data_IF_263345974758
#
_entry.id   IF_263345974758
#
_cell.length_a   1.000
_cell.length_b   1.000
_cell.length_c   1.000
_cell.angle_alpha   90.00
_cell.angle_beta   90.00
_cell.angle_gamma   90.00
#
_symmetry.space_group_name_H-M   'P 1'
#
loop_
_entity.id
_entity.type
_entity.pdbx_description
1 polymer ?
#
# COMPACT_ATOMS: atom_id res chain seq x y z
N UNK A 1 7.30 -10.32 46.92
CA UNK A 1 6.13 -11.02 46.56
C UNK A 1 4.94 -9.67 46.33
N UNK A 2 5.27 -9.08 45.00
CA UNK A 2 3.71 -7.76 45.35
C UNK A 2 4.23 -7.34 43.82
N UNK A 3 4.09 -7.72 42.48
CA UNK A 3 4.16 -7.07 41.31
C UNK A 3 3.29 -8.09 40.09
N UNK A 4 1.71 -7.65 39.98
CA UNK A 4 1.02 -8.66 38.92
C UNK A 4 -0.56 -7.73 39.77
N UNK A 5 -1.28 -7.18 38.76
CA UNK A 5 -2.66 -6.76 38.27
C UNK A 5 -2.78 -4.97 37.76
N UNK A 6 -1.83 -4.90 36.54
CA UNK A 6 -2.46 -4.16 36.20
C UNK A 6 -3.63 -4.27 35.05
N UNK A 7 -4.56 -4.05 35.32
CA UNK A 7 -6.05 -4.06 34.34
C UNK A 7 -5.64 -4.22 33.23
N UNK A 8 -6.18 -5.47 32.22
CA UNK A 8 -6.06 -5.55 30.72
C UNK A 8 -6.89 -4.11 30.17
N UNK A 9 -7.71 -3.35 30.67
CA UNK A 9 -7.96 -2.41 30.26
C UNK A 9 -7.03 -1.06 30.22
N UNK A 10 -6.08 -0.91 30.91
CA UNK A 10 -5.34 -0.01 30.69
C UNK A 10 -4.27 -0.52 29.94
N UNK A 11 -3.91 -1.68 29.59
CA UNK A 11 -3.01 -2.02 28.21
C UNK A 11 -3.55 -1.57 27.20
N UNK A 12 -5.09 -2.25 27.09
CA UNK A 12 -5.91 -1.57 25.68
C UNK A 12 -5.74 -0.15 25.65
N UNK A 13 -5.75 0.69 26.23
CA UNK A 13 -5.77 2.18 26.17
C UNK A 13 -5.13 2.58 26.24
N UNK A 14 -3.74 1.90 26.74
CA UNK A 14 -2.34 2.25 26.42
C UNK A 14 -1.96 1.82 25.12
N UNK A 15 -2.10 1.08 24.13
CA UNK A 15 -2.31 0.24 23.13
C UNK A 15 -3.41 1.21 21.94
N UNK A 16 -4.20 1.45 22.49
CA UNK A 16 -5.16 2.56 21.53
C UNK A 16 -4.57 3.92 21.48
N UNK A 17 -3.42 4.32 22.32
CA UNK A 17 -3.07 5.55 21.63
C UNK A 17 -1.69 5.74 21.51
N UNK A 18 -1.12 4.73 21.19
CA UNK A 18 0.19 4.19 20.69
C UNK A 18 0.21 4.27 19.32
N UNK A 19 -0.94 4.85 18.75
CA UNK A 19 -0.60 5.79 17.02
C UNK A 19 0.53 6.42 16.92
N UNK A 20 0.54 7.45 18.16
CA UNK A 20 1.80 8.76 18.05
C UNK A 20 3.46 8.01 18.16
N UNK A 21 3.51 6.57 18.78
CA UNK A 21 5.01 6.59 18.95
C UNK A 21 5.42 5.88 17.93
N UNK A 22 4.56 4.98 17.34
CA UNK A 22 5.17 4.39 16.17
C UNK A 22 5.57 5.80 14.48
N UNK A 23 4.90 6.71 15.16
CA UNK A 23 5.23 8.27 14.38
C UNK A 23 6.44 8.49 14.67
N UNK A 24 6.42 9.24 15.93
CA UNK A 24 8.06 9.37 16.28
C UNK A 24 9.19 9.09 16.18
N UNK A 25 9.15 7.29 16.28
CA UNK A 25 10.07 7.05 16.09
C UNK A 25 11.09 6.98 14.50
N UNK A 26 9.83 6.78 13.33
CA UNK A 26 10.13 7.24 11.89
C UNK A 26 11.19 8.55 11.42
N UNK A 27 10.76 9.48 12.12
CA UNK A 27 11.47 10.69 12.17
C UNK A 27 12.73 10.82 12.65
N UNK A 28 12.88 9.96 13.90
CA UNK A 28 14.09 9.84 14.65
C UNK A 28 15.42 8.81 13.60
N UNK A 29 14.97 8.36 12.48
CA UNK A 29 15.97 7.73 11.86
C UNK A 29 15.88 8.63 10.72
N UNK A 30 14.32 8.92 9.41
CA UNK A 30 14.88 9.83 8.66
C UNK A 30 15.21 11.07 8.75
N UNK A 31 15.17 11.90 9.60
CA UNK A 31 15.82 13.33 10.11
C UNK A 31 17.10 13.41 10.20
N UNK A 32 18.07 12.64 10.57
CA UNK A 32 19.42 12.73 10.45
C UNK A 32 20.01 12.17 9.04
N UNK A 33 19.37 11.18 8.30
CA UNK A 33 19.05 10.94 7.23
C UNK A 33 19.17 12.09 6.04
N UNK A 34 17.88 12.42 6.45
CA UNK A 34 17.36 14.36 5.20
C UNK A 34 18.40 15.03 5.39
N UNK A 35 18.61 15.09 7.01
CA UNK A 35 20.22 16.44 7.02
C UNK A 35 21.37 15.78 6.35
N UNK A 36 21.73 14.92 6.58
CA UNK A 36 22.56 14.03 5.47
C UNK A 36 22.93 14.47 4.29
N UNK A 37 21.60 14.19 3.26
CA UNK A 37 21.36 14.10 2.45
C UNK A 37 21.67 15.69 1.85
N UNK A 38 20.85 16.72 2.38
CA UNK A 38 20.66 17.72 1.92
C UNK A 38 21.86 18.22 2.30
N UNK A 39 22.54 18.16 3.62
CA UNK A 39 23.82 18.71 3.48
C UNK A 39 25.29 18.32 2.37
N UNK A 40 25.26 17.31 2.12
CA UNK A 40 26.26 16.40 1.10
C UNK A 40 25.65 16.99 0.22
N UNK A 41 24.59 17.63 -0.14
CA UNK A 41 24.22 17.95 -1.99
C UNK A 41 24.33 19.56 -2.04
N UNK A 42 24.59 20.38 -0.85
CA UNK A 42 24.52 21.80 -0.78
C UNK A 42 26.51 21.97 -0.33
N UNK A 43 26.69 20.83 0.02
CA UNK A 43 28.48 21.37 1.05
C UNK A 43 29.11 20.90 -0.36
N UNK A 44 28.84 19.63 -0.97
CA UNK A 44 29.79 19.00 -2.10
C UNK A 44 29.73 19.75 -3.30
N UNK A 45 30.92 19.60 -4.20
CA UNK A 45 31.42 19.71 -5.44
C UNK A 45 30.56 18.87 -6.23
N UNK A 46 30.28 19.68 -7.41
CA UNK A 46 28.70 19.55 -8.22
C UNK A 46 29.46 17.53 -9.15
N UNK A 47 30.44 17.46 -9.02
CA UNK A 47 30.80 15.97 -9.64
C UNK A 47 30.74 15.04 -8.49
N UNK A 48 30.56 15.33 -7.14
CA UNK A 48 30.36 14.89 -6.16
C UNK A 48 29.09 14.48 -5.85
N UNK A 49 27.87 15.31 -5.85
CA UNK A 49 26.69 15.26 -5.61
C UNK A 49 25.48 14.13 -6.27
N UNK A 50 25.39 13.71 -4.77
CA UNK A 50 24.04 12.08 -4.99
C UNK A 50 23.31 12.74 -5.42
N UNK A 51 22.46 13.24 -6.33
CA UNK A 51 21.24 13.58 -6.83
C UNK A 51 19.96 12.67 -5.97
N UNK A 52 20.62 10.99 -5.84
CA UNK A 52 19.38 10.45 -5.31
C UNK A 52 19.33 10.29 -4.04
N UNK A 53 20.15 10.50 -3.17
CA UNK A 53 20.47 10.52 -1.82
C UNK A 53 19.40 11.86 -1.62
N UNK A 54 19.21 13.34 -2.21
CA UNK A 54 18.85 14.26 -1.70
C UNK A 54 17.30 14.16 -2.80
N UNK A 55 17.13 13.40 -3.49
CA UNK A 55 15.10 13.13 -3.88
C UNK A 55 15.00 12.12 -3.06
N UNK A 56 15.02 11.23 -2.15
CA UNK A 56 14.56 10.85 -1.63
C UNK A 56 13.56 11.21 -0.49
N UNK A 57 13.89 12.15 0.18
CA UNK A 57 13.10 12.97 1.06
C UNK A 57 11.94 13.40 0.28
N UNK A 58 11.72 14.44 -0.83
CA UNK A 58 10.84 14.97 -1.62
C UNK A 58 10.17 13.74 -1.96
N UNK A 59 11.02 12.69 -2.38
CA UNK A 59 10.02 11.55 -2.92
C UNK A 59 9.34 10.62 -1.61
N UNK A 60 9.49 10.67 -0.38
CA UNK A 60 8.77 9.58 0.32
C UNK A 60 7.80 11.25 0.68
N UNK A 61 7.97 12.47 1.11
CA UNK A 61 6.61 13.80 0.78
C UNK A 61 5.72 13.77 -0.07
N UNK A 62 6.26 13.04 -1.38
CA UNK A 62 5.41 12.69 -2.48
C UNK A 62 4.47 11.43 -2.11
N UNK A 63 4.97 10.36 -1.37
CA UNK A 63 3.98 9.47 -1.33
C UNK A 63 2.98 9.86 -0.44
N UNK A 64 3.48 10.24 0.86
CA UNK A 64 2.42 10.58 1.77
C UNK A 64 1.54 11.60 1.52
N UNK A 65 1.67 12.79 0.66
CA UNK A 65 0.53 13.56 0.14
C UNK A 65 -0.01 12.86 -0.90
N UNK A 66 0.31 12.16 -1.65
CA UNK A 66 -0.48 11.32 -2.50
C UNK A 66 -1.21 10.79 -2.21
N UNK A 67 -1.17 9.69 -0.72
CA UNK A 67 -2.20 8.50 -0.05
C UNK A 67 -3.03 9.82 0.57
N UNK A 68 -2.63 10.90 0.97
CA UNK A 68 -3.42 11.95 1.77
C UNK A 68 -4.36 12.66 0.88
N UNK A 69 -4.02 12.96 -0.36
CA UNK A 69 -4.68 12.97 -1.54
C UNK A 69 -6.00 11.58 -1.79
N UNK A 70 -5.60 10.93 -1.93
CA UNK A 70 -6.40 9.61 -2.40
C UNK A 70 -7.58 9.48 -1.02
N UNK A 71 -7.06 9.38 0.35
CA UNK A 71 -8.06 9.09 1.48
C UNK A 71 -8.63 10.11 1.93
N UNK A 72 -8.61 11.74 1.36
CA UNK A 72 -9.70 12.57 1.43
C UNK A 72 -10.46 12.36 0.62
N UNK A 73 -9.90 12.01 -1.20
CA UNK A 73 -11.12 12.21 -2.49
C UNK A 73 -12.24 10.94 -1.69
N UNK A 74 -11.50 9.84 -1.70
CA UNK A 74 -12.61 8.40 -1.26
C UNK A 74 -13.26 8.85 -0.39
N UNK A 75 -12.92 9.64 0.85
CA UNK A 75 -13.93 10.17 1.90
C UNK A 75 -14.99 10.84 1.27
N UNK A 76 -14.61 12.01 0.76
CA UNK A 76 -15.28 12.79 -0.11
C UNK A 76 -16.34 12.60 -0.87
N UNK A 77 -16.07 11.19 -1.72
CA UNK A 77 -16.89 10.72 -2.57
C UNK A 77 -18.07 9.74 -1.98
N UNK A 78 -17.23 9.15 -0.78
CA UNK A 78 -18.08 8.48 -0.12
C UNK A 78 -19.38 9.12 0.58
N UNK A 79 -19.06 10.37 1.08
CA UNK A 79 -19.61 11.38 1.88
C UNK A 79 -20.81 11.82 1.17
N UNK A 80 -20.96 11.95 -0.43
CA UNK A 80 -21.41 12.84 -1.52
C UNK A 80 -22.69 11.72 -2.21
N UNK A 81 -22.44 10.20 -2.00
CA UNK A 81 -23.21 8.93 -1.59
C UNK A 81 -23.84 9.30 -3.58
N UNK A 82 -23.49 9.78 -4.33
CA UNK A 82 -23.75 9.67 -5.83
C UNK A 82 -22.53 8.74 -6.64
N UNK A 83 -22.86 7.67 -6.99
CA UNK A 83 -22.03 6.74 -7.96
C UNK A 83 -21.11 5.70 -7.28
N UNK A 84 -21.76 4.98 -5.53
CA UNK A 84 -20.75 4.28 -5.46
C UNK A 84 -21.01 3.02 -6.22
N UNK A 85 -19.92 2.25 -6.01
CA UNK A 85 -20.48 0.81 -6.98
C UNK A 85 -20.52 -0.32 -5.78
N UNK A 86 -20.41 -0.08 -4.50
CA UNK A 86 -21.67 -1.00 -3.44
C UNK A 86 -21.73 -0.21 -2.57
N UNK A 87 -22.96 -0.07 -2.49
CA UNK A 87 -23.59 0.30 -1.06
C UNK A 87 -23.81 -0.23 0.06
N UNK A 88 -23.56 -1.88 0.31
CA UNK A 88 -23.15 -2.58 1.28
C UNK A 88 -22.37 -3.35 1.42
N UNK A 89 -21.60 -3.98 2.73
CA UNK A 89 -20.58 -5.05 2.73
C UNK A 89 -20.41 -5.83 1.90
N UNK A 90 -19.67 -6.38 1.02
CA UNK A 90 -19.70 -7.78 0.18
C UNK A 90 -19.87 -9.28 1.43
N UNK A 91 -20.64 -9.79 0.46
CA UNK A 91 -21.42 -10.75 0.86
C UNK A 91 -20.14 -11.71 0.90
N UNK A 92 -20.82 -12.94 2.33
CA UNK A 92 -19.50 -14.07 2.25
C UNK A 92 -19.65 -14.53 1.01
N UNK A 93 -19.74 -14.98 0.28
CA UNK A 93 -20.16 -15.93 -1.22
C UNK A 93 -19.14 -15.40 -1.86
N UNK A 94 -19.13 -13.73 -1.89
CA UNK A 94 -18.49 -13.21 -3.44
C UNK A 94 -16.71 -13.20 -2.76
N UNK A 95 -16.92 -13.37 -1.61
CA UNK A 95 -15.28 -13.53 -0.61
C UNK A 95 -14.79 -14.68 -1.09
N UNK A 96 -15.38 -16.06 -1.51
CA UNK A 96 -14.65 -17.26 -2.25
C UNK A 96 -14.11 -16.84 -3.27
N UNK A 97 -14.91 -16.02 -3.85
CA UNK A 97 -14.21 -15.81 -5.45
C UNK A 97 -13.37 -15.28 -5.88
N UNK A 98 -13.05 -13.85 -4.95
CA UNK A 98 -11.58 -13.49 -4.72
C UNK A 98 -10.24 -14.28 -4.25
N UNK A 99 -10.42 -14.99 -3.06
CA UNK A 99 -9.67 -15.82 -2.46
C UNK A 99 -9.17 -16.76 -3.27
N UNK A 100 -9.60 -17.43 -4.35
CA UNK A 100 -9.08 -18.40 -4.76
C UNK A 100 -8.31 -18.19 -6.30
N UNK A 101 -8.39 -16.72 -6.72
CA UNK A 101 -7.95 -16.15 -7.63
C UNK A 101 -6.34 -15.57 -7.95
N UNK A 102 -5.69 -15.13 -6.16
CA UNK A 102 -4.29 -15.05 -6.51
C UNK A 102 -3.56 -15.76 -6.44
N UNK A 103 -2.18 -15.37 -7.01
CA UNK A 103 -1.15 -16.25 -7.38
C UNK A 103 -0.17 -16.70 -5.62
N UNK A 104 -0.44 -15.82 -4.63
CA UNK A 104 -0.01 -16.20 -3.18
C UNK A 104 -0.97 -17.02 -2.81
N UNK A 105 -2.28 -17.35 -3.19
CA UNK A 105 -3.58 -18.53 -2.51
C UNK A 105 -2.40 -19.67 -3.54
N UNK A 106 -2.41 -19.76 -4.27
CA UNK A 106 -2.29 -20.83 -5.15
C UNK A 106 -0.42 -21.40 -5.08
N UNK A 107 0.27 -20.27 -4.83
CA UNK A 107 1.62 -20.02 -3.65
C UNK A 107 1.78 -21.15 -2.76
N UNK A 108 0.69 -21.01 -1.58
CA UNK A 108 0.18 -21.14 -0.05
C UNK A 108 0.04 -22.41 -0.38
N UNK A 109 -0.97 -22.65 -1.17
CA UNK A 109 -1.85 -24.04 -1.42
C UNK A 109 -0.47 -25.07 -1.71
N UNK A 110 0.04 -24.97 -2.82
CA UNK A 110 1.07 -25.55 -3.54
C UNK A 110 2.47 -26.10 -2.15
N UNK A 111 2.49 -25.16 -1.34
CA UNK A 111 3.29 -25.48 -0.44
C UNK A 111 3.17 -26.54 0.96
N UNK A 112 1.39 -26.71 0.65
CA UNK A 112 0.91 -27.71 1.85
C UNK A 112 0.58 -27.20 3.47
N UNK A 113 0.78 -25.65 3.29
CA UNK A 113 0.55 -24.65 4.50
C UNK A 113 -0.87 -24.39 5.00
N UNK A 114 -1.55 -25.78 5.12
CA UNK A 114 -3.23 -25.66 5.33
C UNK A 114 -3.48 -24.58 6.43
N UNK A 115 -2.30 -24.73 7.35
CA UNK A 115 -2.74 -23.38 8.14
C UNK A 115 -2.53 -21.65 8.08
N UNK A 116 -1.59 -21.78 7.07
CA UNK A 116 -1.77 -20.28 6.51
C UNK A 116 -3.23 -19.94 5.38
N UNK A 117 -3.12 -21.17 5.10
CA UNK A 117 -4.77 -20.88 3.85
C UNK A 117 -5.24 -20.29 4.86
N UNK A 118 -5.87 -21.22 5.54
CA UNK A 118 -6.99 -20.76 6.78
C UNK A 118 -7.25 -19.36 7.40
N UNK A 119 -5.72 -19.40 8.00
CA UNK A 119 -5.76 -17.97 8.54
C UNK A 119 -5.66 -16.65 7.63
N UNK A 120 -5.15 -17.09 6.12
CA UNK A 120 -5.58 -15.67 5.34
C UNK A 120 -6.61 -15.95 4.77
N UNK A 121 -7.86 -16.92 4.93
CA UNK A 121 -9.25 -16.67 4.34
C UNK A 121 -9.89 -16.33 5.53
N UNK A 122 -9.97 -16.44 6.79
CA UNK A 122 -10.05 -15.39 7.79
C UNK A 122 -10.08 -14.00 7.87
N UNK A 123 -8.71 -14.06 7.88
CA UNK A 123 -8.27 -12.19 7.92
C UNK A 123 -8.26 -11.44 6.33
N UNK A 124 -8.63 -12.48 5.10
CA UNK A 124 -9.01 -11.66 4.14
C UNK A 124 -10.82 -11.60 3.84
N UNK A 125 -11.80 -12.38 4.38
CA UNK A 125 -12.72 -11.74 4.92
C UNK A 125 -12.83 -10.98 5.55
N UNK A 126 -12.46 -10.44 6.75
CA UNK A 126 -12.42 -9.90 8.05
C UNK A 126 -11.89 -7.97 6.95
N UNK A 127 -10.85 -8.47 6.21
CA UNK A 127 -11.27 -7.09 4.95
C UNK A 127 -11.67 -6.73 4.49
N UNK A 128 -12.71 -7.31 3.98
CA UNK A 128 -13.77 -7.21 2.85
C UNK A 128 -15.22 -7.28 3.90
N UNK A 129 -15.23 -7.27 5.35
CA UNK A 129 -16.24 -7.02 5.80
C UNK A 129 -16.36 -5.12 6.63
N UNK A 130 -15.05 -4.23 5.76
CA UNK A 130 -15.35 -2.75 6.02
C UNK A 130 -15.76 -2.01 4.88
N UNK A 131 -16.79 -1.74 4.89
CA UNK A 131 -17.49 -1.11 3.94
C UNK A 131 -17.43 0.32 3.28
N UNK A 132 -16.08 0.61 4.12
CA UNK A 132 -15.10 1.67 3.44
C UNK A 132 -13.36 1.04 3.67
N UNK A 133 -12.96 0.85 2.36
CA UNK A 133 -12.17 0.83 1.75
C UNK A 133 -10.97 1.92 2.28
N UNK A 134 -10.29 1.87 3.34
CA UNK A 134 -9.05 2.90 3.49
C UNK A 134 -8.00 2.26 2.66
N UNK A 135 -7.57 3.39 1.95
CA UNK A 135 -6.59 3.66 1.35
C UNK A 135 -4.94 3.08 2.11
N UNK A 136 -5.09 3.05 3.29
CA UNK A 136 -3.93 2.24 4.28
C UNK A 136 -4.73 0.89 4.51
N UNK A 137 -5.64 0.59 4.18
CA UNK A 137 -5.66 -0.83 4.95
C UNK A 137 -5.40 -1.86 3.71
N UNK A 138 -5.19 -1.14 2.20
CA UNK A 138 -4.70 -1.96 1.15
C UNK A 138 -3.11 -2.52 1.12
N UNK A 139 -2.24 -1.81 2.03
CA UNK A 139 -1.25 -2.23 2.80
C UNK A 139 -0.69 -3.24 3.87
N UNK A 140 -2.22 -3.45 4.27
CA UNK A 140 -2.07 -4.56 5.86
C UNK A 140 -2.54 -5.87 5.80
N UNK A 141 -1.48 -6.99 5.00
CA UNK A 141 -1.34 -8.00 4.44
C UNK A 141 -0.48 -9.01 5.73
N UNK A 142 -1.19 -10.49 5.83
CA UNK A 142 -0.17 -11.34 6.26
C UNK A 142 1.16 -11.19 6.69
N UNK A 143 2.22 -11.24 7.28
CA UNK A 143 3.67 -11.11 6.66
C UNK A 143 4.37 -11.72 5.70
N UNK A 144 3.87 -13.24 5.48
CA UNK A 144 3.97 -13.98 4.17
C UNK A 144 3.64 -12.93 3.06
N UNK A 145 2.88 -12.73 3.26
CA UNK A 145 1.85 -11.94 1.59
C UNK A 145 2.49 -10.56 1.56
N UNK A 146 3.54 -9.80 2.57
CA UNK A 146 3.87 -8.74 2.28
C UNK A 146 5.44 -9.09 1.73
N UNK A 147 6.03 -10.06 2.10
CA UNK A 147 7.56 -10.96 1.03
C UNK A 147 7.10 -11.14 -0.35
N UNK A 148 5.68 -11.70 -0.43
CA UNK A 148 5.16 -12.08 -2.01
C UNK A 148 5.25 -11.30 -2.78
N UNK A 149 3.98 -9.85 -1.95
CA UNK A 149 4.08 -8.97 -2.71
C UNK A 149 5.37 -7.36 -2.96
N UNK A 150 6.22 -7.87 -2.19
CA UNK A 150 7.14 -6.95 -2.40
C UNK A 150 8.52 -7.55 -3.42
N UNK A 151 8.44 -8.80 -2.99
CA UNK A 151 9.13 -9.65 -4.75
C UNK A 151 8.60 -9.37 -5.77
N UNK A 152 7.29 -9.78 -6.14
CA UNK A 152 6.50 -9.45 -7.23
C UNK A 152 6.72 -7.81 -7.45
N UNK A 153 6.19 -6.97 -7.20
CA UNK A 153 7.06 -5.37 -7.02
C UNK A 153 8.21 -5.17 -6.96
N UNK A 154 8.80 -6.00 -6.94
CA UNK A 154 10.92 -5.39 -7.06
C UNK A 154 11.07 -6.05 -8.39
N UNK A 155 10.29 -6.98 -8.76
CA UNK A 155 10.72 -7.45 -10.22
C UNK A 155 11.22 -6.49 -11.28
N UNK A 156 10.38 -5.71 -11.65
CA UNK A 156 10.52 -4.30 -12.71
C UNK A 156 11.22 -3.68 -12.32
N UNK A 157 11.56 -3.30 -10.99
CA UNK A 157 12.66 -2.54 -10.40
C UNK A 157 14.38 -3.21 -10.72
N UNK A 158 14.48 -4.40 -10.27
CA UNK A 158 15.13 -5.50 -10.36
C UNK A 158 15.58 -5.56 -12.01
N UNK A 159 15.10 -5.90 -12.79
CA UNK A 159 14.57 -6.00 -14.47
C UNK A 159 15.56 -4.88 -15.22
N UNK A 160 15.28 -3.41 -14.15
CA UNK A 160 16.03 -2.10 -15.15
C UNK A 160 17.26 -1.68 -14.39
N UNK A 161 18.04 -2.81 -13.73
CA UNK A 161 18.96 -2.24 -12.30
C UNK A 161 20.25 -3.11 -13.82
N UNK A 162 19.48 -4.65 -13.76
CA UNK A 162 19.97 -5.94 -14.47
C UNK A 162 20.58 -5.21 -15.81
N UNK A 163 19.82 -4.60 -16.22
CA UNK A 163 19.73 -4.15 -17.77
C UNK A 163 20.23 -2.92 -17.85
N UNK A 164 21.03 -2.50 -16.71
CA UNK A 164 21.73 -0.74 -16.82
C UNK A 164 21.00 0.18 -16.94
N UNK A 165 19.60 0.22 -17.45
CA UNK A 165 19.05 0.92 -17.73
C UNK A 165 18.06 1.68 -16.95
N UNK A 166 18.09 1.33 -15.89
CA UNK A 166 17.81 2.16 -14.93
C UNK A 166 17.68 3.48 -14.50
N UNK A 167 16.75 4.52 -14.60
CA UNK A 167 16.83 6.02 -14.48
C UNK A 167 15.95 6.56 -13.16
N UNK A 168 16.21 7.65 -12.92
CA UNK A 168 15.28 8.24 -11.68
C UNK A 168 13.90 8.40 -12.42
N UNK A 169 13.75 8.96 -13.66
CA UNK A 169 12.38 8.94 -13.90
C UNK A 169 11.79 7.67 -14.10
N UNK A 170 11.83 6.81 -14.59
CA UNK A 170 11.48 4.89 -14.25
C UNK A 170 11.25 4.83 -12.86
N UNK A 171 11.92 4.87 -12.46
CA UNK A 171 11.95 4.19 -10.94
C UNK A 171 10.86 5.11 -10.09
N UNK A 172 10.83 6.56 -9.85
CA UNK A 172 9.54 7.54 -9.34
C UNK A 172 8.35 7.28 -10.48
N UNK A 173 8.38 7.26 -11.51
CA UNK A 173 7.69 6.80 -12.35
C UNK A 173 6.70 5.41 -12.25
N UNK A 174 7.55 4.39 -11.85
CA UNK A 174 6.87 3.20 -11.54
C UNK A 174 6.03 3.06 -10.08
N UNK A 175 7.32 3.98 -9.23
CA UNK A 175 6.42 3.46 -7.68
C UNK A 175 5.01 4.24 -7.65
N UNK A 176 5.28 5.81 -8.19
CA UNK A 176 4.11 6.89 -8.39
C UNK A 176 2.56 5.55 -9.22
N UNK A 177 2.90 5.21 -9.85
CA UNK A 177 2.47 4.43 -10.95
C UNK A 177 1.63 3.23 -9.87
N UNK A 178 2.02 2.31 -9.28
CA UNK A 178 2.02 1.38 -8.38
C UNK A 178 1.13 1.90 -7.18
N UNK A 179 1.54 2.65 -6.65
CA UNK A 179 0.90 3.63 -5.33
C UNK A 179 -0.54 3.89 -6.31
N UNK A 180 -0.47 4.70 -7.11
CA UNK A 180 -1.52 5.14 -7.74
C UNK A 180 -2.92 4.20 -8.17
N UNK A 181 -2.04 3.05 -8.71
CA UNK A 181 -3.06 2.15 -9.05
C UNK A 181 -3.24 1.28 -7.44
N UNK A 182 -2.80 0.86 -6.58
CA UNK A 182 -3.21 0.56 -5.14
C UNK A 182 -4.16 1.42 -4.75
N UNK A 183 -4.55 2.72 -4.55
CA UNK A 183 -5.06 3.64 -4.26
C UNK A 183 -6.81 3.80 -4.88
N UNK A 184 -6.33 4.15 -6.12
CA UNK A 184 -7.33 4.01 -7.44
C UNK A 184 -7.99 2.36 -7.28
N UNK A 185 -7.79 1.09 -7.04
CA UNK A 185 -8.53 -0.02 -6.95
C UNK A 185 -9.28 -0.01 -5.76
N UNK A 186 -8.96 0.44 -4.17
CA UNK A 186 -9.51 0.51 -3.14
C UNK A 186 -9.79 1.68 -3.26
N UNK A 187 -10.64 2.58 -3.96
CA UNK A 187 -11.89 3.31 -3.87
C UNK A 187 -12.88 2.27 -4.06
N UNK A 188 -14.22 3.52 -3.64
CA UNK A 188 -15.42 2.58 -3.99
C UNK A 188 -16.45 3.37 -5.30
N UNK A 189 -15.84 3.77 -6.06
CA UNK A 189 -16.40 4.32 -7.38
C UNK A 189 -15.53 3.99 -8.65
N UNK A 190 -15.62 3.91 -9.55
CA UNK A 190 -14.93 4.39 -11.08
C UNK A 190 -14.63 5.53 -11.25
N UNK A 191 -13.38 5.13 -11.36
CA UNK A 191 -12.82 6.73 -11.90
C UNK A 191 -12.33 6.92 -13.59
N UNK A 192 -12.02 5.62 -14.00
CA UNK A 192 -12.39 5.35 -15.60
C UNK A 192 -13.21 4.99 -16.16
N UNK A 193 -14.13 5.74 -17.01
CA UNK A 193 -15.55 5.50 -17.43
C UNK A 193 -15.36 4.27 -18.22
N UNK A 194 -16.25 3.51 -18.56
CA UNK A 194 -16.33 2.29 -18.87
C UNK A 194 -16.26 1.99 -20.31
N UNK A 195 -16.52 3.22 -21.31
CA UNK A 195 -16.25 3.34 -22.81
C UNK A 195 -15.00 3.04 -22.62
N UNK A 196 -13.87 3.60 -22.19
CA UNK A 196 -12.56 3.47 -22.13
C UNK A 196 -12.45 2.02 -22.89
N UNK A 197 -12.64 1.23 -21.77
CA UNK A 197 -12.12 0.13 -21.94
C UNK A 197 -13.07 -0.31 -23.08
N UNK A 198 -13.90 -0.10 -23.86
CA UNK A 198 -14.76 -0.79 -25.14
C UNK A 198 -13.80 -0.22 -26.20
N UNK A 199 -12.98 1.26 -26.43
CA UNK A 199 -11.90 1.79 -27.26
C UNK A 199 -10.73 1.06 -27.38
N UNK A 200 -10.52 0.73 -26.11
CA UNK A 200 -8.88 0.16 -26.08
C UNK A 200 -9.01 -0.56 -25.02
N UNK A 201 -9.16 -2.19 -25.64
CA UNK A 201 -9.62 -3.42 -24.38
C UNK A 201 -8.08 -3.95 -23.81
N UNK A 202 -6.99 -3.59 -23.94
CA UNK A 202 -5.45 -3.57 -23.55
C UNK A 202 -5.71 -3.23 -22.11
N UNK A 203 -6.33 -2.20 -22.13
CA UNK A 203 -6.06 -0.88 -20.95
C UNK A 203 -6.54 -1.96 -19.41
N UNK A 204 -7.33 -3.16 -19.73
CA UNK A 204 -7.46 -3.75 -18.54
C UNK A 204 -6.37 -4.68 -17.80
N UNK A 205 -5.20 -4.63 -18.50
CA UNK A 205 -4.03 -5.52 -18.14
C UNK A 205 -2.83 -4.93 -17.87
N UNK A 206 -3.09 -3.35 -18.00
CA UNK A 206 -2.60 -2.49 -17.14
C UNK A 206 -2.62 -1.80 -16.26
N UNK A 207 -3.99 -1.51 -16.05
CA UNK A 207 -5.15 -0.60 -14.95
C UNK A 207 -5.66 -1.65 -14.26
N UNK A 208 -5.20 -1.68 -12.82
CA UNK A 208 -6.09 -2.05 -11.60
C UNK A 208 -7.78 -1.38 -11.33
N UNK A 209 -8.76 -1.68 -11.77
CA UNK A 209 -9.83 -0.89 -11.34
C UNK A 209 -11.09 -1.41 -10.44
N UNK A 210 -11.33 -0.47 -9.98
CA UNK A 210 -12.73 -1.27 -8.81
C UNK A 210 -13.70 -1.85 -9.24
N UNK A 211 -13.85 -1.75 -10.37
CA UNK A 211 -14.98 -3.08 -11.46
C UNK A 211 -14.63 -3.74 -12.16
#
# INVERSE_FOLDING_TARGET
MFFLTLPIRLLLEVYRREKSVCFVEKYLILAPWAIQGIYSFIVKEESERDLTNFLILPFLLWRMLHNQIWISLSRYRNAKGGNLLVDKSLEFEQVDREQNCGIVYYLFSSMRISLLVTIHSRYHSHHHSSIVTEPMTSVTHLFAKHIAYFMLFTIPLATIIFTGTASLASVFGYVTYIDLMNNMGHCNFEFIPKWLFSIFPQLKYLMYTPS
#
